data_IF_936444664246
#
_entry.id   IF_936444664246
#
_cell.length_a   1.000
_cell.length_b   1.000
_cell.length_c   1.000
_cell.angle_alpha   90.00
_cell.angle_beta   90.00
_cell.angle_gamma   90.00
#
_symmetry.space_group_name_H-M   'P 1'
#
loop_
_entity.id
_entity.type
_entity.pdbx_description
1 polymer ?
#
# COMPACT_ATOMS: atom_id res chain seq x y z
N UNK A 1 -4.79 79.14 8.08
CA UNK A 1 -4.04 78.36 8.05
C UNK A 1 -4.19 77.63 9.15
N UNK A 2 -5.09 76.79 8.88
CA UNK A 2 -5.71 75.33 10.12
C UNK A 2 -6.32 73.95 9.01
N UNK A 3 -5.74 73.22 9.01
CA UNK A 3 -5.56 71.63 8.31
C UNK A 3 -6.41 70.85 9.59
N UNK A 4 -7.55 70.41 8.82
CA UNK A 4 -8.93 69.36 10.03
C UNK A 4 -8.45 68.02 9.33
N UNK A 5 -7.46 67.63 10.31
CA UNK A 5 -7.65 65.98 9.53
C UNK A 5 -8.60 65.16 10.10
N UNK A 6 -9.00 64.78 8.96
CA UNK A 6 -10.19 63.45 9.41
C UNK A 6 -9.89 62.29 9.72
N UNK A 7 -10.13 61.52 10.85
CA UNK A 7 -9.85 60.50 10.90
C UNK A 7 -10.72 59.95 10.96
N UNK A 8 -10.27 58.52 10.01
CA UNK A 8 -11.22 57.79 8.99
C UNK A 8 -11.13 56.43 10.35
N UNK A 9 -12.14 56.32 10.72
CA UNK A 9 -12.09 55.00 12.04
C UNK A 9 -12.89 53.71 10.90
N UNK A 10 -11.87 53.06 10.53
CA UNK A 10 -12.81 51.67 10.12
C UNK A 10 -12.93 50.85 11.76
N UNK A 11 -14.11 50.48 11.33
CA UNK A 11 -15.22 49.47 12.19
C UNK A 11 -14.48 48.21 11.80
N UNK A 12 -13.92 47.35 11.99
CA UNK A 12 -13.65 45.57 12.04
C UNK A 12 -15.14 45.26 12.98
N UNK A 13 -15.43 44.72 11.83
CA UNK A 13 -16.80 43.65 12.51
C UNK A 13 -16.20 42.34 12.60
N UNK A 14 -15.97 42.24 14.09
CA UNK A 14 -15.73 40.59 14.10
C UNK A 14 -17.00 39.99 14.19
N UNK A 15 -17.28 39.09 12.81
CA UNK A 15 -18.21 38.13 13.03
C UNK A 15 -17.59 36.75 13.81
N UNK A 16 -17.77 36.68 15.22
CA UNK A 16 -17.48 35.30 15.77
C UNK A 16 -18.53 34.57 15.28
N UNK A 17 -18.17 33.83 14.78
CA UNK A 17 -18.90 32.46 14.12
C UNK A 17 -18.95 31.26 14.88
N UNK A 18 -19.75 31.29 15.97
CA UNK A 18 -19.78 30.14 17.00
C UNK A 18 -20.04 28.83 15.87
N UNK A 19 -18.74 28.08 16.08
CA UNK A 19 -19.26 26.48 15.62
C UNK A 19 -20.15 25.96 16.65
N UNK A 20 -21.49 25.95 16.03
CA UNK A 20 -22.14 25.09 17.32
C UNK A 20 -21.72 23.69 16.82
N UNK A 21 -21.31 22.56 17.85
CA UNK A 21 -20.56 21.46 18.18
C UNK A 21 -22.25 20.71 17.77
N UNK A 22 -21.78 20.29 16.49
CA UNK A 22 -23.26 19.21 16.10
C UNK A 22 -23.19 18.05 17.17
N UNK A 23 -23.94 17.93 17.74
CA UNK A 23 -24.88 16.95 18.69
C UNK A 23 -24.29 15.67 18.03
N UNK A 24 -23.98 14.55 18.20
CA UNK A 24 -23.53 13.45 17.60
C UNK A 24 -24.95 13.03 17.60
N UNK A 25 -25.73 12.85 16.11
CA UNK A 25 -27.02 12.39 15.27
C UNK A 25 -26.89 11.24 16.23
N UNK A 26 -28.09 10.51 16.44
CA UNK A 26 -28.44 9.41 16.92
C UNK A 26 -28.15 8.11 15.83
N UNK A 27 -27.74 7.35 16.44
CA UNK A 27 -27.08 6.35 15.77
C UNK A 27 -28.34 5.80 14.26
N UNK A 28 -28.50 6.24 13.37
CA UNK A 28 -29.32 5.90 11.85
C UNK A 28 -29.14 4.47 11.46
N UNK A 29 -30.14 3.80 11.73
CA UNK A 29 -29.93 2.40 11.65
C UNK A 29 -29.11 2.09 10.35
N UNK A 30 -27.74 1.33 9.72
CA UNK A 30 -27.32 0.98 9.26
C UNK A 30 -28.15 0.72 7.90
N UNK A 31 -28.16 1.48 6.75
CA UNK A 31 -28.65 1.29 5.46
C UNK A 31 -28.32 -0.21 5.21
N UNK A 32 -29.67 -0.53 4.62
CA UNK A 32 -29.90 -2.64 4.59
C UNK A 32 -28.42 -2.39 3.03
N UNK A 33 -27.95 -2.96 3.07
CA UNK A 33 -27.08 -3.63 2.27
C UNK A 33 -27.38 -4.10 0.89
N UNK A 34 -27.47 -3.67 -0.43
CA UNK A 34 -28.02 -4.13 -1.46
C UNK A 34 -27.66 -5.73 -2.00
N UNK A 35 -26.42 -6.14 -1.08
CA UNK A 35 -25.93 -7.60 -1.37
C UNK A 35 -26.73 -8.47 -1.31
N UNK A 36 -27.14 -9.69 -1.88
CA UNK A 36 -27.71 -10.92 -1.39
C UNK A 36 -27.35 -10.98 0.38
N UNK A 37 -27.50 -11.96 1.07
CA UNK A 37 -27.17 -12.26 2.27
C UNK A 37 -25.55 -13.06 2.02
N UNK A 38 -24.46 -12.78 2.99
CA UNK A 38 -23.74 -14.11 2.60
C UNK A 38 -24.43 -15.45 2.99
N UNK A 39 -23.56 -16.11 2.13
CA UNK A 39 -23.66 -17.54 2.42
C UNK A 39 -23.47 -18.18 3.19
N UNK A 40 -23.84 -19.01 3.94
CA UNK A 40 -23.31 -20.04 5.02
C UNK A 40 -22.14 -20.33 4.88
N UNK A 41 -21.52 -20.23 5.92
CA UNK A 41 -19.57 -21.21 5.65
C UNK A 41 -19.87 -22.54 5.56
N UNK A 42 -19.39 -23.32 4.48
CA UNK A 42 -18.96 -24.70 4.51
C UNK A 42 -17.72 -25.01 4.15
N UNK A 43 -17.11 -26.20 4.88
CA UNK A 43 -16.07 -26.38 4.42
C UNK A 43 -16.08 -27.92 4.23
N UNK A 44 -15.29 -28.42 2.92
CA UNK A 44 -15.58 -29.48 2.40
C UNK A 44 -14.04 -29.90 1.61
N UNK A 45 -14.20 -31.56 1.82
CA UNK A 45 -12.78 -31.92 0.54
C UNK A 45 -13.32 -33.29 -0.04
N UNK A 46 -14.69 -33.50 -0.04
CA UNK A 46 -15.84 -34.53 -1.19
C UNK A 46 -17.59 -33.94 -1.10
N UNK A 47 -18.14 -33.40 -1.11
CA UNK A 47 -19.15 -33.23 -1.12
C UNK A 47 -19.35 -32.36 -2.44
N UNK A 48 -18.75 -32.21 -3.24
CA UNK A 48 -18.65 -30.90 -4.32
C UNK A 48 -19.21 -29.90 -3.44
N UNK A 49 -18.92 -29.03 -2.37
CA UNK A 49 -19.08 -27.97 -1.72
C UNK A 49 -18.17 -26.86 -2.29
N UNK A 50 -18.43 -25.75 -2.27
CA UNK A 50 -17.81 -24.67 -2.82
C UNK A 50 -16.83 -24.61 -3.89
N UNK A 51 -17.18 -25.62 -4.71
CA UNK A 51 -16.17 -25.84 -5.81
C UNK A 51 -16.23 -25.05 -6.86
N UNK A 52 -17.46 -23.65 -6.86
CA UNK A 52 -17.89 -23.43 -7.86
C UNK A 52 -18.04 -21.58 -7.59
N UNK A 53 -17.68 -20.67 -8.35
CA UNK A 53 -18.46 -19.67 -7.57
C UNK A 53 -19.65 -19.34 -7.31
N UNK A 54 -20.82 -19.90 -7.93
CA UNK A 54 -22.13 -19.82 -7.40
C UNK A 54 -22.31 -20.55 -6.07
N UNK A 55 -21.51 -21.72 -5.48
CA UNK A 55 -21.63 -21.81 -4.31
C UNK A 55 -20.75 -22.09 -3.38
N UNK A 56 -20.12 -20.63 -3.33
CA UNK A 56 -19.06 -20.30 -3.01
C UNK A 56 -19.52 -19.78 -1.60
N UNK A 57 -18.77 -20.16 -0.55
CA UNK A 57 -18.89 -20.22 1.10
C UNK A 57 -18.39 -19.04 1.34
N UNK A 58 -19.07 -18.90 2.87
CA UNK A 58 -19.33 -16.81 3.31
C UNK A 58 -18.30 -16.72 3.85
N UNK A 59 -17.45 -15.87 4.29
CA UNK A 59 -16.32 -15.72 4.92
C UNK A 59 -17.00 -14.30 5.86
N UNK A 60 -17.00 -14.56 7.45
CA UNK A 60 -17.23 -13.56 8.19
C UNK A 60 -16.35 -12.27 8.48
N UNK A 61 -16.27 -11.21 7.66
CA UNK A 61 -15.84 -10.24 7.84
C UNK A 61 -15.23 -9.41 9.48
N UNK A 62 -15.16 -10.29 10.37
CA UNK A 62 -14.79 -9.74 11.49
C UNK A 62 -13.37 -9.80 12.09
N UNK A 63 -13.08 -8.92 12.60
CA UNK A 63 -11.79 -9.09 12.56
C UNK A 63 -11.18 -10.18 13.84
N UNK A 64 -9.67 -10.59 12.90
CA UNK A 64 -8.99 -12.29 13.68
C UNK A 64 -10.77 -13.29 13.66
N UNK A 65 -11.41 -12.72 12.67
CA UNK A 65 -12.17 -14.42 12.11
C UNK A 65 -11.33 -15.16 11.59
N UNK A 66 -11.35 -16.43 12.40
CA UNK A 66 -10.29 -17.71 12.10
C UNK A 66 -11.31 -18.94 11.75
N UNK A 67 -11.08 -19.88 10.78
CA UNK A 67 -11.40 -20.94 10.33
C UNK A 67 -10.07 -21.72 10.03
N UNK A 68 -11.17 -23.41 10.53
CA UNK A 68 -9.20 -23.81 10.91
C UNK A 68 -9.95 -25.29 10.38
N UNK A 69 -8.57 -25.81 9.99
CA UNK A 69 -8.69 -27.33 9.83
C UNK A 69 -9.43 -27.55 8.60
N UNK A 70 -9.22 -26.57 7.53
CA UNK A 70 -9.55 -26.62 6.51
C UNK A 70 -8.93 -27.29 5.31
N UNK A 71 -9.02 -27.86 4.32
CA UNK A 71 -8.43 -29.03 3.35
C UNK A 71 -9.16 -28.68 1.73
N UNK A 72 -7.70 -28.12 0.78
CA UNK A 72 -8.29 -29.01 -0.10
C UNK A 72 -7.64 -29.87 -1.41
N UNK A 73 -8.46 -30.72 -1.56
CA UNK A 73 -8.58 -32.35 -1.96
C UNK A 73 -7.82 -32.17 -3.43
N UNK A 74 -8.19 -33.32 -3.91
CA UNK A 74 -7.21 -33.66 -5.19
C UNK A 74 -7.84 -33.14 -6.36
N UNK A 75 -7.58 -31.80 -7.20
CA UNK A 75 -8.26 -31.52 -8.20
C UNK A 75 -9.25 -30.98 -7.70
N UNK A 76 -9.60 -30.12 -6.74
CA UNK A 76 -10.76 -29.06 -6.05
C UNK A 76 -9.94 -27.87 -5.77
N UNK A 77 -11.34 -26.93 -6.05
CA UNK A 77 -10.70 -25.40 -5.65
C UNK A 77 -11.80 -25.02 -4.77
N UNK A 78 -11.61 -24.52 -3.97
CA UNK A 78 -12.87 -23.37 -2.31
C UNK A 78 -12.64 -22.30 -3.05
N UNK A 79 -13.99 -21.67 -3.38
CA UNK A 79 -14.65 -20.58 -3.52
C UNK A 79 -14.92 -20.20 -2.40
N UNK A 80 -14.41 -18.72 -1.65
CA UNK A 80 -15.29 -17.66 -1.25
C UNK A 80 -15.58 -16.45 -1.62
N UNK A 81 -16.72 -16.50 -0.41
CA UNK A 81 -17.16 -14.94 -0.70
C UNK A 81 -16.87 -14.56 0.06
N UNK A 82 -16.50 -13.07 0.28
CA UNK A 82 -16.00 -11.85 1.35
C UNK A 82 -17.02 -10.10 1.27
N UNK A 83 -17.71 -10.08 1.95
CA UNK A 83 -17.77 -8.71 1.95
C UNK A 83 -17.34 -7.68 2.65
N UNK A 84 -16.78 -6.23 2.04
CA UNK A 84 -16.56 -5.80 2.74
C UNK A 84 -16.86 -4.61 2.90
N UNK A 85 -17.34 -4.07 3.90
CA UNK A 85 -18.20 -2.96 4.47
C UNK A 85 -17.78 -1.39 4.07
N UNK A 86 -18.25 -0.21 3.59
CA UNK A 86 -18.00 1.01 3.46
C UNK A 86 -16.89 1.45 4.75
N UNK A 87 -16.00 2.07 4.05
CA UNK A 87 -14.53 2.63 4.75
C UNK A 87 -13.63 1.68 5.64
N UNK A 88 -13.71 0.02 5.11
CA UNK A 88 -13.33 -0.69 5.82
C UNK A 88 -11.93 -1.15 4.84
N UNK A 89 -11.20 -1.43 5.43
CA UNK A 89 -9.92 -2.35 5.09
C UNK A 89 -10.04 -3.82 5.47
N UNK A 90 -9.82 -4.75 4.83
CA UNK A 90 -10.49 -6.42 5.36
C UNK A 90 -9.13 -6.73 4.28
N UNK A 91 -8.07 -7.81 4.91
CA UNK A 91 -7.57 -9.16 4.23
C UNK A 91 -7.59 -10.20 4.60
N UNK A 92 -7.94 -11.13 3.71
CA UNK A 92 -7.78 -12.73 3.82
C UNK A 92 -6.40 -13.19 4.11
N UNK A 93 -5.98 -13.97 5.15
CA UNK A 93 -4.64 -14.50 5.10
C UNK A 93 -4.93 -15.97 5.00
N UNK A 94 -4.27 -16.53 3.92
CA UNK A 94 -4.39 -18.70 4.16
C UNK A 94 -3.14 -19.32 5.12
N UNK A 95 -3.28 -19.77 5.55
CA UNK A 95 -1.90 -20.01 5.81
C UNK A 95 -1.89 -22.12 5.90
N UNK A 96 -0.88 -22.51 5.14
CA UNK A 96 -1.03 -23.76 4.66
C UNK A 96 0.00 -24.50 5.73
N UNK A 97 -0.78 -25.62 6.15
CA UNK A 97 0.07 -26.66 6.74
C UNK A 97 0.82 -27.45 5.95
N UNK A 98 2.27 -27.10 5.51
CA UNK A 98 3.24 -27.58 4.73
C UNK A 98 3.91 -26.73 4.44
N UNK A 99 5.19 -27.03 3.78
CA UNK A 99 6.29 -25.71 3.78
C UNK A 99 6.61 -25.06 2.15
N UNK A 100 5.06 -25.49 1.54
CA UNK A 100 5.03 -24.74 -0.07
C UNK A 100 6.69 -25.30 -0.85
N UNK A 101 7.16 -25.42 -0.25
CA UNK A 101 8.87 -25.11 -0.87
C UNK A 101 8.70 -26.57 -1.77
N UNK A 102 9.31 -25.80 -3.03
CA UNK A 102 9.77 -26.98 -4.37
C UNK A 102 10.34 -28.04 -4.32
N UNK A 103 10.53 -28.93 -3.27
CA UNK A 103 10.04 -30.16 -2.81
C UNK A 103 9.80 -31.12 -3.56
N UNK A 104 9.89 -31.73 -4.84
CA UNK A 104 8.94 -32.64 -5.43
C UNK A 104 7.86 -33.74 -4.87
N UNK A 105 8.60 -33.77 -3.66
CA UNK A 105 7.25 -34.64 -2.51
C UNK A 105 6.68 -33.80 -2.05
N UNK A 106 6.92 -32.44 -1.63
CA UNK A 106 5.80 -31.52 -1.15
C UNK A 106 4.84 -30.96 -1.47
N UNK A 107 3.52 -31.49 -1.79
CA UNK A 107 2.52 -31.52 -2.76
C UNK A 107 1.45 -30.26 -2.04
N UNK A 108 2.04 -29.32 -1.02
CA UNK A 108 1.09 -28.49 -0.16
C UNK A 108 1.08 -26.81 -0.50
N UNK A 109 1.35 -26.35 -2.07
CA UNK A 109 1.51 -25.36 -2.35
C UNK A 109 0.30 -24.81 -2.69
N UNK A 110 -0.54 -24.19 -1.71
CA UNK A 110 -1.88 -23.54 -2.47
C UNK A 110 -1.56 -22.09 -2.66
N UNK A 111 -2.38 -21.86 -4.00
CA UNK A 111 -2.23 -19.95 -4.09
C UNK A 111 -3.47 -19.55 -3.90
N UNK A 112 -3.89 -18.40 -3.63
CA UNK A 112 -4.87 -17.56 -3.27
C UNK A 112 -5.47 -16.80 -4.33
N UNK A 113 -6.58 -16.42 -5.25
CA UNK A 113 -6.96 -15.49 -6.10
C UNK A 113 -8.16 -15.07 -5.84
N UNK A 114 -8.70 -13.60 -6.52
CA UNK A 114 -9.65 -13.08 -6.72
C UNK A 114 -10.16 -13.36 -7.95
N UNK A 115 -11.40 -13.27 -7.92
CA UNK A 115 -11.82 -13.52 -9.28
C UNK A 115 -13.50 -12.44 -9.50
N UNK A 116 -13.58 -12.29 -10.27
CA UNK A 116 -14.83 -11.48 -10.43
C UNK A 116 -16.09 -12.27 -10.72
N UNK A 117 -17.58 -11.75 -11.04
CA UNK A 117 -18.38 -12.38 -10.73
C UNK A 117 -19.12 -13.24 -12.08
N UNK A 118 -17.52 -13.51 -13.04
CA UNK A 118 -17.79 -14.46 -14.30
C UNK A 118 -16.55 -15.44 -13.83
N UNK A 119 -16.19 -15.47 -12.72
CA UNK A 119 -14.94 -16.45 -12.48
C UNK A 119 -13.70 -15.81 -13.40
N UNK A 120 -13.43 -15.16 -14.00
CA UNK A 120 -12.43 -13.98 -14.61
C UNK A 120 -11.32 -13.91 -13.20
N UNK A 121 -10.01 -13.97 -14.02
CA UNK A 121 -9.23 -14.03 -12.57
C UNK A 121 -8.60 -12.51 -12.77
N UNK A 122 -8.95 -11.41 -11.43
CA UNK A 122 -8.75 -10.13 -11.56
C UNK A 122 -7.41 -10.41 -10.45
N UNK A 123 -7.16 -11.09 -9.31
CA UNK A 123 -5.46 -11.25 -9.01
C UNK A 123 -5.08 -12.35 -8.12
N UNK A 124 -4.21 -11.72 -7.74
CA UNK A 124 -3.35 -13.15 -6.78
C UNK A 124 -2.25 -13.38 -6.12
N UNK A 125 -2.39 -14.13 -4.82
CA UNK A 125 -0.97 -14.35 -3.99
C UNK A 125 -0.63 -15.78 -4.47
N UNK A 126 -0.11 -15.92 -5.07
CA UNK A 126 1.19 -17.40 -5.59
C UNK A 126 2.33 -17.25 -4.97
N UNK A 127 2.94 -17.89 -4.07
CA UNK A 127 4.20 -17.75 -3.51
C UNK A 127 4.72 -19.54 -2.81
N UNK A 128 6.08 -19.53 -3.25
CA UNK A 128 6.57 -20.84 -2.98
C UNK A 128 6.55 -20.73 -1.19
N UNK A 129 5.55 -20.35 -0.60
CA UNK A 129 5.67 -20.11 1.25
C UNK A 129 4.41 -20.74 1.39
N UNK A 130 4.29 -20.85 2.94
CA UNK A 130 3.40 -21.39 3.84
C UNK A 130 2.11 -20.84 3.91
N UNK A 131 2.18 -19.58 3.30
CA UNK A 131 1.00 -18.74 3.50
C UNK A 131 0.54 -17.15 2.18
N UNK A 132 -0.90 -17.29 1.79
CA UNK A 132 -1.13 -16.60 1.11
C UNK A 132 -2.11 -15.12 1.71
N UNK A 133 -2.08 -14.22 0.93
CA UNK A 133 -2.71 -13.10 1.74
C UNK A 133 -3.20 -12.11 0.34
N UNK A 134 -4.45 -11.82 0.76
CA UNK A 134 -4.91 -10.65 -0.49
C UNK A 134 -5.85 -9.64 0.40
N UNK A 135 -5.95 -8.49 -0.11
CA UNK A 135 -6.20 -7.16 0.96
C UNK A 135 -7.64 -6.11 -0.11
N UNK A 136 -8.53 -5.77 0.63
CA UNK A 136 -9.05 -4.43 -0.64
C UNK A 136 -9.40 -3.63 1.25
N UNK A 137 -9.35 -2.34 0.30
CA UNK A 137 -10.14 -1.07 1.08
C UNK A 137 -11.36 -0.88 0.34
N UNK A 138 -12.74 -0.54 0.56
CA UNK A 138 -13.78 -0.01 0.17
C UNK A 138 -13.87 1.22 0.36
N UNK A 139 -13.68 2.40 -0.35
CA UNK A 139 -13.52 3.65 -0.41
C UNK A 139 -15.51 4.31 -0.38
N UNK A 140 -16.20 3.73 -0.63
CA UNK A 140 -17.35 3.75 -1.21
C UNK A 140 -18.45 3.92 -0.35
N UNK A 141 -19.49 4.26 -0.60
CA UNK A 141 -21.14 4.35 0.83
C UNK A 141 -21.57 3.01 0.71
N UNK A 142 -21.25 1.98 -0.14
CA UNK A 142 -21.98 0.38 -0.11
C UNK A 142 -21.19 -0.36 0.14
N UNK A 143 -21.46 -1.63 0.48
CA UNK A 143 -21.07 -2.84 0.35
C UNK A 143 -19.86 -3.31 -0.79
N UNK A 144 -18.98 -3.83 -0.57
CA UNK A 144 -18.58 -4.72 -1.91
C UNK A 144 -18.55 -5.95 -1.62
N UNK A 145 -18.70 -6.85 -2.41
CA UNK A 145 -18.25 -8.00 -2.46
C UNK A 145 -16.96 -8.65 -3.42
N UNK A 146 -16.26 -9.26 -2.47
CA UNK A 146 -15.27 -10.48 -3.38
C UNK A 146 -15.46 -11.73 -3.40
N UNK A 147 -14.94 -12.14 -4.08
CA UNK A 147 -14.89 -13.51 -4.56
C UNK A 147 -13.27 -14.32 -4.63
N UNK A 148 -13.04 -15.02 -3.70
CA UNK A 148 -11.60 -15.99 -3.58
C UNK A 148 -11.90 -17.33 -3.81
N UNK A 149 -10.63 -17.73 -4.72
CA UNK A 149 -10.52 -19.16 -4.69
C UNK A 149 -8.91 -19.72 -4.20
N UNK A 150 -9.38 -20.87 -3.11
CA UNK A 150 -7.97 -21.29 -2.81
C UNK A 150 -7.65 -22.43 -3.87
N UNK A 151 -6.64 -22.65 -4.36
CA UNK A 151 -6.33 -23.81 -5.40
C UNK A 151 -5.00 -24.53 -5.51
N UNK A 152 -4.76 -25.79 -5.56
CA UNK A 152 -3.78 -26.05 -5.32
C UNK A 152 -2.84 -25.76 -6.67
N UNK A 153 -1.67 -25.94 -6.66
CA UNK A 153 -0.39 -25.41 -7.47
C UNK A 153 -0.27 -26.91 -8.21
N UNK A 154 -0.25 -26.98 -9.32
CA UNK A 154 0.18 -28.04 -10.36
C UNK A 154 -0.64 -29.29 -9.46
N UNK A 155 -1.89 -29.11 -9.01
CA UNK A 155 -2.65 -29.87 -7.93
C UNK A 155 -2.13 -30.30 -6.73
N UNK A 156 -1.64 -29.79 -6.33
CA UNK A 156 -1.28 -29.72 -4.87
C UNK A 156 -2.70 -29.72 -3.86
N UNK A 157 -2.20 -31.03 -2.54
CA UNK A 157 -3.79 -30.85 -1.85
C UNK A 157 -2.76 -30.18 -0.24
N UNK A 158 -3.30 -29.48 0.48
CA UNK A 158 -3.08 -29.29 1.55
C UNK A 158 -4.13 -29.14 2.69
N UNK A 159 -3.95 -29.38 4.04
CA UNK A 159 -4.90 -28.52 5.03
C UNK A 159 -4.13 -26.82 5.17
N UNK A 160 -5.58 -26.33 5.29
CA UNK A 160 -5.18 -24.96 5.47
C UNK A 160 -6.34 -24.38 6.61
N UNK A 161 -5.88 -22.96 6.86
CA UNK A 161 -6.38 -22.19 7.89
C UNK A 161 -7.10 -21.03 7.26
N UNK A 162 -7.94 -20.42 6.92
CA UNK A 162 -8.11 -18.94 6.69
C UNK A 162 -8.44 -17.99 8.09
N UNK A 163 -7.41 -16.76 7.93
CA UNK A 163 -7.69 -15.53 9.30
C UNK A 163 -7.84 -14.51 8.08
N UNK A 164 -9.18 -13.73 8.77
CA UNK A 164 -10.03 -12.60 8.94
C UNK A 164 -9.02 -11.33 9.27
N UNK A 165 -8.49 -10.69 8.59
CA UNK A 165 -8.03 -9.08 9.29
C UNK A 165 -8.89 -8.15 8.79
N UNK A 166 -9.52 -7.24 9.99
CA UNK A 166 -9.92 -6.07 9.61
C UNK A 166 -9.53 -4.75 10.27
N UNK A 167 -9.27 -3.88 9.52
CA UNK A 167 -8.94 -2.84 9.84
C UNK A 167 -10.16 -1.44 9.35
N UNK A 168 -10.64 -0.56 10.57
CA UNK A 168 -11.47 1.11 10.22
C UNK A 168 -10.17 1.81 9.85
N UNK A 169 -11.09 3.08 9.42
CA UNK A 169 -10.02 4.04 8.99
C UNK A 169 -10.77 4.77 10.27
N UNK A 170 -10.00 5.55 11.05
CA UNK A 170 -10.33 6.34 12.02
C UNK A 170 -10.11 7.64 11.41
N UNK A 171 -11.16 8.39 10.89
CA UNK A 171 -10.65 9.36 10.66
C UNK A 171 -10.84 10.62 11.18
N UNK A 172 -10.78 10.57 12.78
CA UNK A 172 -10.79 11.57 13.76
C UNK A 172 -9.64 11.56 14.59
N UNK A 173 -8.59 12.83 13.89
CA UNK A 173 -7.57 13.04 15.23
C UNK A 173 -7.13 11.74 16.66
N UNK A 174 -7.07 10.73 16.50
CA UNK A 174 -6.84 9.80 17.45
C UNK A 174 -6.47 8.77 16.76
N UNK A 175 -5.05 8.76 15.56
CA UNK A 175 -4.07 7.69 15.04
C UNK A 175 -3.87 6.85 16.62
N UNK A 176 -3.78 6.04 16.35
CA UNK A 176 -3.12 4.45 16.84
C UNK A 176 -1.94 4.92 17.75
N UNK A 177 -1.72 6.64 18.21
CA UNK A 177 -0.56 6.85 18.60
C UNK A 177 -0.67 7.31 20.63
N UNK A 178 -2.09 7.66 20.82
CA UNK A 178 -1.79 7.48 22.47
C UNK A 178 -3.01 6.36 22.90
N UNK A 179 -4.00 6.74 22.35
CA UNK A 179 -5.69 5.74 23.08
C UNK A 179 -5.32 4.50 23.09
N UNK A 180 -4.28 3.90 21.92
CA UNK A 180 -4.35 2.21 22.00
C UNK A 180 -3.01 1.98 22.31
N UNK A 181 -2.45 2.26 23.14
CA UNK A 181 -0.88 1.54 23.56
C UNK A 181 -1.33 0.02 23.31
N UNK A 182 -1.01 -0.13 22.17
CA UNK A 182 -0.21 -1.49 22.04
C UNK A 182 1.28 -1.51 22.71
N UNK A 183 1.19 -1.55 24.06
CA UNK A 183 2.34 -1.88 24.86
C UNK A 183 3.47 -2.67 23.87
N UNK A 184 3.19 -3.16 23.15
CA UNK A 184 4.26 -4.10 22.14
C UNK A 184 4.14 -3.63 20.46
N UNK A 185 4.97 -3.39 20.06
CA UNK A 185 4.49 -3.22 18.46
C UNK A 185 4.58 -4.33 17.89
N UNK A 186 5.27 -5.18 17.93
CA UNK A 186 4.39 -7.03 17.67
C UNK A 186 3.46 -7.27 18.18
N UNK A 187 2.84 -6.83 18.85
CA UNK A 187 1.21 -7.30 19.03
C UNK A 187 0.13 -6.38 17.96
N UNK A 188 0.13 -7.45 16.69
CA UNK A 188 -1.00 -7.51 16.02
C UNK A 188 -2.24 -7.56 16.37
N UNK A 189 -2.72 -8.08 17.61
CA UNK A 189 -4.02 -8.13 18.16
C UNK A 189 -4.66 -7.15 18.87
N UNK A 190 -3.52 -5.81 18.66
CA UNK A 190 -4.38 -4.58 18.95
C UNK A 190 -5.79 -3.92 17.95
N UNK A 191 -6.64 -3.35 17.98
CA UNK A 191 -7.70 -2.96 17.32
C UNK A 191 -6.97 -2.30 15.61
N UNK A 192 -6.19 -1.99 15.75
CA UNK A 192 -5.10 -0.97 14.88
C UNK A 192 -4.95 -2.01 13.49
N UNK A 193 -4.26 -3.08 13.79
CA UNK A 193 -3.67 -4.06 12.72
C UNK A 193 -2.56 -3.30 12.10
N UNK A 194 -1.78 -2.95 12.83
CA UNK A 194 -1.00 -1.54 12.50
C UNK A 194 -0.02 -1.66 11.07
N UNK A 195 0.38 -3.11 10.40
CA UNK A 195 1.12 -3.62 9.24
C UNK A 195 -0.15 -4.46 8.63
N UNK A 196 -0.37 -3.78 7.47
CA UNK A 196 -1.50 -4.53 6.62
C UNK A 196 -0.77 -4.18 5.08
N UNK A 197 -1.28 -5.37 4.45
CA UNK A 197 -1.02 -5.42 3.36
C UNK A 197 -1.93 -4.46 2.42
N UNK A 198 -1.23 -3.62 1.66
CA UNK A 198 -1.48 -2.73 0.73
C UNK A 198 -2.61 -3.31 -0.11
N UNK A 199 -3.62 -2.34 -0.74
CA UNK A 199 -5.37 -2.89 -0.93
C UNK A 199 -4.75 -3.31 -2.55
N UNK A 200 -5.21 -3.85 -3.41
CA UNK A 200 -4.81 -4.78 -4.70
C UNK A 200 -5.84 -4.37 -5.45
N UNK A 201 -6.95 -4.46 -5.35
CA UNK A 201 -8.27 -4.58 -6.19
C UNK A 201 -8.69 -2.98 -6.34
N UNK A 202 -8.82 -2.68 -7.15
CA UNK A 202 -9.42 -1.01 -7.11
C UNK A 202 -8.17 0.00 -7.67
N UNK A 203 -7.34 -0.35 -7.71
CA UNK A 203 -5.52 0.71 -7.85
C UNK A 203 -5.62 1.58 -8.73
N UNK A 204 -6.47 1.05 -10.23
CA UNK A 204 -6.39 1.77 -11.27
C UNK A 204 -7.31 3.23 -11.36
N UNK A 205 -8.16 3.49 -10.55
CA UNK A 205 -9.76 4.69 -10.14
C UNK A 205 -8.60 5.49 -9.09
N UNK A 206 -7.71 4.52 -8.05
CA UNK A 206 -7.49 5.64 -7.12
C UNK A 206 -6.07 6.05 -7.50
N UNK A 207 -5.40 5.79 -8.95
CA UNK A 207 -3.90 6.35 -9.40
C UNK A 207 -2.92 5.52 -8.85
N UNK A 208 -2.78 4.50 -8.93
CA UNK A 208 -1.77 3.80 -8.18
C UNK A 208 -1.91 2.14 -9.44
N UNK A 209 -0.52 1.51 -9.04
CA UNK A 209 -0.70 -0.45 -9.36
C UNK A 209 0.28 -0.73 -8.38
N UNK A 210 0.12 -1.80 -7.56
CA UNK A 210 0.52 -2.32 -6.96
C UNK A 210 1.62 -3.46 -7.80
N UNK A 211 2.61 -3.58 -8.25
CA UNK A 211 3.72 -4.15 -9.29
C UNK A 211 4.53 -5.46 -8.96
N UNK A 212 4.84 -5.83 -7.74
CA UNK A 212 5.53 -6.62 -6.83
C UNK A 212 5.06 -7.70 -6.37
N UNK A 213 5.12 -8.82 -5.78
CA UNK A 213 4.59 -9.85 -5.10
C UNK A 213 4.11 -9.04 -4.23
N UNK A 214 2.78 -9.71 -3.65
CA UNK A 214 1.70 -9.89 -2.55
C UNK A 214 2.54 -9.93 -1.18
N UNK A 215 3.05 -10.48 -1.23
CA UNK A 215 4.07 -11.03 0.09
C UNK A 215 4.83 -9.93 0.74
N UNK A 216 5.44 -8.82 -0.17
CA UNK A 216 5.89 -7.94 -0.08
C UNK A 216 5.27 -6.73 -0.29
N UNK A 217 4.02 -6.66 0.00
CA UNK A 217 3.15 -5.41 -0.28
C UNK A 217 2.59 -4.89 0.98
N UNK A 218 3.29 -5.00 2.00
CA UNK A 218 2.90 -4.46 3.81
C UNK A 218 3.08 -3.44 4.09
N UNK A 219 2.67 -3.08 4.23
CA UNK A 219 3.02 -0.97 5.13
C UNK A 219 2.11 -0.73 6.28
N UNK A 220 2.65 0.24 6.91
CA UNK A 220 1.55 0.59 8.04
C UNK A 220 0.59 1.27 7.22
N UNK A 221 -0.64 1.19 7.97
CA UNK A 221 -2.04 1.61 7.54
C UNK A 221 -2.15 3.39 7.67
N UNK A 222 -1.18 3.65 8.11
CA UNK A 222 -0.95 5.11 7.54
C UNK A 222 0.01 5.79 6.74
N UNK A 223 0.79 5.17 6.77
CA UNK A 223 1.30 5.24 5.27
C UNK A 223 0.94 4.93 3.77
N UNK A 224 0.09 3.61 3.81
CA UNK A 224 -0.93 3.44 2.75
C UNK A 224 -1.73 4.47 2.59
N UNK A 225 -2.45 4.93 3.40
CA UNK A 225 -3.71 5.96 3.26
C UNK A 225 -2.84 7.40 2.68
N UNK A 226 -1.73 7.83 3.20
CA UNK A 226 -1.09 8.83 2.35
C UNK A 226 -0.88 8.72 1.51
N UNK A 227 -0.04 7.19 0.71
CA UNK A 227 0.12 6.96 0.09
C UNK A 227 -1.04 7.41 -1.34
N UNK A 228 -1.91 6.37 -0.97
CA UNK A 228 -3.84 6.32 -1.95
C UNK A 228 -3.73 7.79 -2.15
N UNK A 229 -3.81 8.26 -1.08
CA UNK A 229 -4.12 10.37 -0.78
C UNK A 229 -3.60 10.88 -1.63
N UNK A 230 -1.94 10.65 -2.23
CA UNK A 230 -1.56 11.33 -2.59
C UNK A 230 -1.36 11.07 -4.20
N UNK A 231 -1.34 9.65 -4.69
CA UNK A 231 -1.66 9.04 -5.40
C UNK A 231 -3.61 9.52 -6.36
N UNK A 232 -4.24 9.52 -5.67
CA UNK A 232 -5.73 10.00 -5.95
C UNK A 232 -5.59 11.77 -6.22
N UNK A 233 -4.84 12.39 -5.34
CA UNK A 233 -5.05 13.94 -5.53
C UNK A 233 -4.10 14.11 -6.67
N UNK A 234 -3.12 13.61 -7.11
CA UNK A 234 -2.66 13.62 -8.19
C UNK A 234 -3.41 13.56 -9.60
N UNK A 235 -3.73 12.11 -9.38
CA UNK A 235 -4.78 12.12 -10.51
C UNK A 235 -6.11 13.05 -10.69
N UNK A 236 -6.73 13.74 -9.76
CA UNK A 236 -7.62 14.81 -9.54
C UNK A 236 -6.91 15.70 -10.64
N UNK A 237 -5.72 16.61 -9.86
CA UNK A 237 -5.16 17.60 -10.53
C UNK A 237 -4.83 17.12 -12.23
N UNK A 238 -4.08 16.22 -12.36
CA UNK A 238 -3.30 15.58 -14.03
C UNK A 238 -4.64 14.62 -14.29
N UNK A 239 -6.24 14.85 -14.99
CA UNK A 239 -6.73 13.60 -15.57
C UNK A 239 -6.49 12.85 -15.57
N UNK A 240 -5.61 12.74 -17.04
CA UNK A 240 -4.98 12.13 -17.83
C UNK A 240 -3.66 11.30 -16.70
N UNK A 241 -3.35 11.24 -15.96
CA UNK A 241 -2.59 9.99 -15.20
C UNK A 241 -2.43 9.13 -15.08
N UNK A 242 -1.60 8.31 -15.94
CA UNK A 242 -1.54 6.69 -15.48
C UNK A 242 -1.52 6.55 -14.44
N UNK A 243 -1.43 4.92 -13.82
CA UNK A 243 -1.77 4.76 -12.64
C UNK A 243 -0.24 4.64 -12.28
N UNK A 244 0.20 5.09 -10.85
CA UNK A 244 1.48 4.94 -10.06
C UNK A 244 1.82 3.86 -9.97
N UNK A 245 3.13 3.32 -9.98
CA UNK A 245 3.33 2.00 -10.03
C UNK A 245 4.19 1.99 -8.49
N UNK A 246 3.36 1.17 -7.47
CA UNK A 246 4.41 1.15 -6.45
C UNK A 246 5.17 -0.30 -6.41
N UNK A 247 6.29 -0.24 -5.57
CA UNK A 247 7.20 -1.00 -5.52
C UNK A 247 7.31 -1.64 -4.49
N UNK A 248 8.56 -2.04 -3.94
CA UNK A 248 8.62 -3.27 -2.38
C UNK A 248 8.45 -2.36 -1.43
N UNK A 249 7.46 -2.73 -0.27
CA UNK A 249 7.31 -2.26 0.67
C UNK A 249 7.76 -3.63 1.64
N UNK A 250 7.40 -3.60 2.83
CA UNK A 250 7.93 -4.62 3.88
C UNK A 250 7.14 -6.05 3.74
N UNK A 251 7.38 -6.91 4.20
CA UNK A 251 7.30 -7.87 4.28
C UNK A 251 6.39 -8.07 5.56
N UNK A 252 5.02 -8.85 5.69
CA UNK A 252 4.46 -9.20 6.58
C UNK A 252 4.30 -8.68 8.04
N UNK A 253 5.37 -9.44 8.49
CA UNK A 253 6.11 -8.77 9.71
C UNK A 253 6.19 -7.56 9.98
N UNK A 254 6.38 -7.05 9.02
CA UNK A 254 7.14 -5.61 8.82
C UNK A 254 8.75 -5.75 8.44
N UNK A 255 9.21 -6.89 8.49
CA UNK A 255 11.05 -6.98 7.79
C UNK A 255 11.38 -6.39 6.44
N UNK A 256 12.63 -6.53 6.15
CA UNK A 256 12.87 -6.32 4.66
C UNK A 256 12.70 -7.31 4.13
N UNK A 257 12.07 -6.85 2.55
CA UNK A 257 11.53 -7.89 1.86
C UNK A 257 12.81 -9.13 1.62
N UNK A 258 12.40 -10.07 1.39
CA UNK A 258 13.25 -11.11 0.77
C UNK A 258 13.55 -12.04 2.04
N UNK A 259 13.75 -11.57 2.82
CA UNK A 259 13.66 -12.45 4.27
C UNK A 259 13.41 -13.72 4.47
N UNK A 260 12.06 -13.74 4.60
CA UNK A 260 11.39 -14.92 4.71
C UNK A 260 12.42 -15.74 3.57
N UNK A 261 12.41 -15.62 2.00
CA UNK A 261 13.47 -16.62 1.05
C UNK A 261 14.99 -16.72 1.29
N UNK A 262 15.74 -15.79 2.43
CA UNK A 262 16.70 -15.95 2.90
C UNK A 262 17.70 -15.06 1.71
N UNK A 263 16.94 -14.33 1.08
CA UNK A 263 17.52 -13.62 -0.06
C UNK A 263 16.79 -12.14 0.10
N UNK A 264 17.45 -11.62 0.71
CA UNK A 264 17.29 -9.64 1.21
C UNK A 264 17.12 -9.05 -0.69
N UNK A 265 15.66 -8.03 -1.06
CA UNK A 265 15.81 -7.57 -2.08
C UNK A 265 16.65 -5.93 -1.98
N UNK A 266 16.55 -5.89 -0.45
CA UNK A 266 16.99 -4.36 0.13
C UNK A 266 17.72 -4.77 0.76
N UNK A 267 19.13 -3.17 1.25
CA UNK A 267 19.75 -3.21 2.18
C UNK A 267 19.03 -3.97 3.86
N UNK A 268 19.58 -4.91 4.58
CA UNK A 268 19.21 -5.18 5.97
C UNK A 268 18.79 -4.01 7.08
N UNK A 269 17.62 -3.82 7.40
CA UNK A 269 17.24 -2.95 8.20
C UNK A 269 16.46 -1.42 7.37
N UNK A 270 16.29 -2.06 6.27
CA UNK A 270 15.50 -0.62 5.54
C UNK A 270 13.74 -1.67 5.04
N UNK A 271 13.00 -0.99 4.90
CA UNK A 271 11.64 -1.24 4.83
C UNK A 271 11.12 -2.02 5.75
N UNK A 272 11.50 -1.84 7.12
CA UNK A 272 11.31 -1.77 8.17
C UNK A 272 9.69 -1.64 9.25
N UNK A 273 9.11 -2.32 9.84
CA UNK A 273 8.24 -2.24 10.28
C UNK A 273 6.90 -1.33 9.69
N UNK A 274 6.92 -1.66 8.11
CA UNK A 274 5.89 -0.86 7.22
C UNK A 274 6.46 0.31 7.26
N UNK A 275 7.40 0.98 7.46
CA UNK A 275 7.49 2.00 7.53
C UNK A 275 8.08 2.74 5.74
N UNK A 276 8.56 1.98 5.15
CA UNK A 276 9.21 2.36 4.12
C UNK A 276 8.75 1.59 2.60
N UNK A 277 8.25 2.42 1.40
CA UNK A 277 7.84 2.01 0.46
C UNK A 277 8.62 2.37 -0.86
N UNK A 278 9.15 1.91 -1.81
CA UNK A 278 9.83 2.20 -3.25
C UNK A 278 8.27 2.87 -4.18
N UNK A 279 8.75 3.52 -4.68
CA UNK A 279 7.41 4.27 -4.98
C UNK A 279 7.73 4.73 -6.46
N UNK A 280 7.52 4.20 -7.87
CA UNK A 280 8.01 4.27 -9.10
C UNK A 280 7.85 6.09 -9.29
N UNK A 281 8.67 6.83 -10.23
CA UNK A 281 8.26 8.18 -10.96
C UNK A 281 7.10 8.18 -11.59
N UNK A 282 6.23 9.40 -11.51
CA UNK A 282 5.29 9.68 -13.28
C UNK A 282 6.93 9.75 -14.35
N UNK A 283 6.31 9.21 -15.43
CA UNK A 283 7.06 9.42 -16.62
C UNK A 283 6.07 9.70 -17.96
N UNK A 284 6.26 10.28 -18.72
CA UNK A 284 6.01 10.30 -19.91
C UNK A 284 5.73 9.81 -20.69
N UNK A 285 6.08 8.18 -20.65
CA UNK A 285 6.10 7.11 -21.26
C UNK A 285 4.53 6.56 -21.34
N UNK A 286 4.35 5.42 -21.39
CA UNK A 286 3.30 4.20 -21.81
C UNK A 286 2.79 4.05 -20.10
N UNK A 287 3.40 4.00 -19.43
CA UNK A 287 2.95 3.92 -18.01
C UNK A 287 4.04 4.14 -17.30
N UNK A 288 3.86 3.93 -15.64
CA UNK A 288 4.89 4.64 -14.23
C UNK A 288 5.48 3.36 -13.86
N UNK A 289 5.33 1.74 -14.63
CA UNK A 289 5.70 1.03 -13.70
C UNK A 289 7.16 0.85 -13.34
N UNK A 290 8.10 1.71 -12.72
CA UNK A 290 9.21 1.82 -12.10
C UNK A 290 10.48 1.61 -13.10
N UNK A 291 10.00 2.09 -14.77
CA UNK A 291 11.34 2.09 -15.10
C UNK A 291 12.56 3.01 -14.78
N UNK A 292 13.86 2.95 -15.49
CA UNK A 292 14.64 4.42 -15.03
C UNK A 292 14.41 5.30 -16.06
N UNK A 293 13.72 6.20 -15.58
CA UNK A 293 13.75 7.47 -16.21
C UNK A 293 14.71 8.52 -16.91
N UNK A 294 15.92 8.04 -16.99
CA UNK A 294 17.09 8.01 -17.60
C UNK A 294 18.82 7.49 -17.89
N UNK A 295 19.11 7.90 -18.87
CA UNK A 295 20.59 7.25 -18.80
C UNK A 295 20.94 6.74 -17.61
N UNK A 296 21.48 5.65 -17.61
CA UNK A 296 22.34 4.82 -16.38
C UNK A 296 23.18 3.89 -16.36
N UNK A 297 24.24 3.97 -15.44
CA UNK A 297 25.05 3.32 -14.82
C UNK A 297 25.04 1.32 -14.34
N UNK A 298 23.69 1.11 -14.16
CA UNK A 298 22.82 0.20 -13.33
C UNK A 298 23.13 0.75 -11.77
N UNK A 299 23.54 1.88 -11.12
CA UNK A 299 23.49 2.55 -10.06
C UNK A 299 22.74 3.78 -10.00
N UNK A 300 23.49 4.70 -10.52
CA UNK A 300 22.89 6.49 -11.06
C UNK A 300 22.49 6.42 -12.61
N UNK A 301 21.83 7.79 -12.61
CA UNK A 301 21.53 8.76 -13.50
C UNK A 301 23.13 9.00 -13.99
N UNK A 302 23.35 8.97 -15.22
CA UNK A 302 24.99 9.22 -15.72
C UNK A 302 24.66 10.50 -16.99
N UNK A 303 22.95 11.12 -17.55
CA UNK A 303 22.47 11.82 -17.87
C UNK A 303 21.47 12.31 -17.20
N UNK A 304 20.80 13.45 -17.48
CA UNK A 304 19.79 14.44 -17.51
C UNK A 304 18.59 13.12 -17.53
N UNK A 305 17.16 13.26 -16.90
CA UNK A 305 15.99 12.33 -17.19
C UNK A 305 15.42 12.64 -18.16
N UNK A 306 14.89 12.12 -18.89
CA UNK A 306 14.77 11.89 -20.87
C UNK A 306 13.60 11.94 -20.52
N UNK A 307 12.86 10.92 -19.64
CA UNK A 307 10.83 10.52 -19.30
C UNK A 307 10.50 10.76 -18.06
N UNK A 308 11.37 11.82 -16.91
CA UNK A 308 10.33 11.84 -15.95
C UNK A 308 8.86 12.61 -15.90
N UNK A 309 8.36 13.00 -15.36
CA UNK A 309 7.38 13.82 -15.51
C UNK A 309 7.44 14.00 -14.34
N UNK A 310 8.45 15.45 -14.11
CA UNK A 310 8.40 16.06 -13.19
C UNK A 310 8.02 16.86 -11.89
N UNK A 311 6.81 17.63 -13.01
CA UNK A 311 5.36 18.18 -12.75
C UNK A 311 4.32 16.79 -11.70
N UNK A 312 4.39 16.52 -12.06
CA UNK A 312 3.23 15.50 -11.32
C UNK A 312 4.27 14.79 -10.37
N UNK A 313 5.20 14.40 -10.27
CA UNK A 313 6.06 13.83 -9.56
C UNK A 313 6.08 14.73 -8.13
N UNK A 314 6.37 15.85 -8.58
CA UNK A 314 6.35 16.65 -7.78
C UNK A 314 5.53 16.99 -6.53
N UNK A 315 4.04 17.05 -7.31
CA UNK A 315 2.90 16.87 -7.10
C UNK A 315 2.77 16.14 -5.87
N UNK A 316 2.54 15.20 -6.44
CA UNK A 316 2.78 13.89 -5.53
C UNK A 316 3.62 14.03 -4.47
N UNK A 317 4.71 14.44 -4.81
CA UNK A 317 5.33 14.45 -3.31
C UNK A 317 5.04 15.38 -2.47
N UNK A 318 4.40 16.68 -3.13
CA UNK A 318 4.00 17.64 -2.09
C UNK A 318 2.88 17.23 -1.25
N UNK A 319 1.97 16.29 -2.02
CA UNK A 319 1.11 15.58 -1.00
C UNK A 319 1.14 14.45 0.08
N UNK A 320 2.56 13.97 -0.39
CA UNK A 320 3.16 12.96 0.93
C UNK A 320 4.23 13.89 2.15
N UNK A 321 4.28 14.92 1.36
CA UNK A 321 4.57 16.38 2.48
C UNK A 321 3.80 16.70 3.08
N UNK A 322 2.03 16.89 3.18
CA UNK A 322 1.43 17.51 3.94
C UNK A 322 1.51 16.28 5.53
N UNK A 323 1.68 15.16 5.84
CA UNK A 323 2.60 14.08 6.54
C UNK A 323 3.91 15.01 7.04
N UNK A 324 3.27 15.59 8.32
CA UNK A 324 5.04 16.11 9.28
C UNK A 324 5.73 14.91 9.85
N UNK A 325 5.55 13.86 9.31
CA UNK A 325 5.77 12.84 9.81
C UNK A 325 6.88 11.26 8.84
N UNK A 326 6.79 12.20 7.89
CA UNK A 326 8.12 12.14 6.77
C UNK A 326 9.22 12.23 7.25
N UNK A 327 10.04 10.98 7.04
CA UNK A 327 11.45 11.04 7.54
C UNK A 327 12.24 11.19 6.62
N UNK A 328 12.63 10.39 5.56
CA UNK A 328 13.25 10.72 4.10
C UNK A 328 12.92 10.35 2.61
N UNK A 329 13.11 10.92 1.56
CA UNK A 329 12.78 10.39 0.82
C UNK A 329 14.02 10.38 -0.41
N UNK A 330 14.75 9.34 -0.58
CA UNK A 330 15.67 8.67 -1.33
C UNK A 330 15.63 9.08 -2.95
N UNK A 331 16.07 9.76 -3.48
CA UNK A 331 16.38 9.91 -4.58
C UNK A 331 17.99 9.89 -5.73
N UNK A 332 18.26 9.57 -6.81
CA UNK A 332 19.23 9.74 -7.35
C UNK A 332 19.45 11.17 -7.74
N UNK A 333 21.17 11.51 -7.54
CA UNK A 333 21.09 13.05 -7.72
C UNK A 333 20.71 14.13 -9.12
N UNK A 334 20.90 13.09 -10.08
CA UNK A 334 20.20 14.01 -11.37
C UNK A 334 18.90 14.11 -11.42
N UNK A 335 18.15 13.21 -10.56
CA UNK A 335 16.71 13.65 -10.50
C UNK A 335 16.34 14.55 -9.28
N UNK A 336 17.11 14.18 -8.13
CA UNK A 336 16.77 15.45 -7.23
C UNK A 336 17.04 17.04 -7.83
N UNK A 337 17.84 17.01 -8.71
CA UNK A 337 17.94 18.50 -9.15
C UNK A 337 16.83 18.70 -9.60
N UNK A 338 16.39 18.20 -10.57
CA UNK A 338 15.20 18.16 -11.68
C UNK A 338 13.93 18.52 -10.84
N UNK A 339 13.64 17.78 -9.15
CA UNK A 339 12.52 18.02 -8.82
C UNK A 339 12.68 18.92 -7.67
N UNK A 340 13.95 19.59 -7.66
CA UNK A 340 14.03 20.91 -7.22
C UNK A 340 13.75 22.21 -7.67
N UNK A 341 14.28 22.03 -8.90
CA UNK A 341 13.68 23.14 -10.11
C UNK A 341 12.24 23.22 -10.01
N UNK A 342 11.76 22.25 -10.25
CA UNK A 342 10.27 21.94 -10.75
C UNK A 342 9.57 22.84 -9.37
N UNK A 343 9.87 22.04 -8.18
CA UNK A 343 9.17 22.42 -6.95
C UNK A 343 9.51 23.68 -6.74
N UNK A 344 10.26 24.56 -7.23
CA UNK A 344 10.61 25.83 -7.32
C UNK A 344 9.61 26.98 -8.20
N UNK A 345 9.69 26.36 -9.42
CA UNK A 345 8.59 26.64 -10.31
C UNK A 345 7.38 26.78 -10.13
N UNK A 346 6.63 25.22 -9.55
CA UNK A 346 5.61 24.77 -8.78
C UNK A 346 5.20 26.02 -7.89
N UNK A 347 5.74 26.21 -6.83
CA UNK A 347 5.51 27.44 -5.86
C UNK A 347 5.28 28.52 -6.19
N UNK A 348 6.42 28.82 -7.08
CA UNK A 348 6.24 30.19 -7.77
C UNK A 348 5.01 30.77 -8.36
N UNK A 349 4.16 29.09 -9.15
CA UNK A 349 3.11 29.24 -9.62
C UNK A 349 1.65 29.18 -8.95
N UNK A 350 1.83 29.01 -7.69
CA UNK A 350 1.35 28.90 -6.44
C UNK A 350 0.62 27.36 -6.35
N UNK A 351 1.06 26.12 -7.36
CA UNK A 351 0.57 24.29 -7.15
C UNK A 351 0.89 24.41 -5.56
N UNK A 352 1.96 24.24 -5.51
CA UNK A 352 2.47 24.15 -4.34
C UNK A 352 2.73 24.95 -2.84
N UNK A 353 2.18 24.36 -1.66
CA UNK A 353 2.72 25.87 -0.94
C UNK A 353 4.57 25.73 -0.60
N UNK A 354 4.70 26.72 0.32
CA UNK A 354 6.05 26.86 0.69
C UNK A 354 6.41 25.82 1.83
N UNK A 355 5.32 25.67 2.77
CA UNK A 355 5.46 24.47 3.84
C UNK A 355 5.67 22.94 3.29
N UNK A 356 5.00 22.48 1.92
CA UNK A 356 5.26 21.12 1.12
C UNK A 356 7.08 21.42 0.91
N UNK A 357 7.23 23.02 0.15
CA UNK A 357 8.34 22.88 -0.68
C UNK A 357 9.32 22.99 -0.09
N UNK A 358 9.37 23.59 1.74
CA UNK A 358 10.67 23.79 2.12
C UNK A 358 11.01 22.61 3.34
N UNK A 359 9.77 21.79 3.81
CA UNK A 359 10.49 20.72 4.75
C UNK A 359 10.61 19.45 3.40
N UNK A 360 9.63 19.05 2.14
CA UNK A 360 10.24 17.88 1.66
C UNK A 360 11.87 17.90 0.50
N UNK A 361 11.46 19.38 -0.39
CA UNK A 361 12.59 19.71 -1.31
C UNK A 361 13.51 19.75 -0.66
N UNK A 362 13.68 20.70 0.32
CA UNK A 362 15.23 21.34 1.19
C UNK A 362 15.50 20.52 2.10
N UNK A 363 14.46 19.70 3.34
CA UNK A 363 14.87 19.05 4.44
C UNK A 363 14.74 17.82 4.62
N UNK A 364 14.40 17.25 3.62
CA UNK A 364 13.84 15.27 3.58
C UNK A 364 14.13 14.94 2.72
N UNK A 365 14.40 15.24 1.40
CA UNK A 365 15.44 14.43 -0.04
C UNK A 365 16.66 14.14 0.07
N UNK A 366 17.19 13.11 0.35
CA UNK A 366 18.10 12.57 0.27
C UNK A 366 18.89 12.29 -0.81
N UNK A 367 19.85 12.55 -1.17
CA UNK A 367 20.59 11.88 -2.61
C UNK A 367 22.19 11.66 -2.00
N UNK A 368 22.91 11.08 -3.25
CA UNK A 368 24.01 11.03 -3.29
C UNK A 368 24.78 9.21 -3.11
N UNK A 369 26.00 9.11 -2.53
CA UNK A 369 26.78 8.03 -2.55
C UNK A 369 26.11 7.07 -2.34
N UNK A 370 24.90 7.60 -0.90
CA UNK A 370 24.06 6.62 -0.25
C UNK A 370 22.57 6.04 -1.09
N UNK A 371 22.15 6.60 -2.19
CA UNK A 371 21.09 5.96 -2.62
C UNK A 371 21.37 5.57 -3.99
N UNK A 372 22.45 4.89 -4.31
CA UNK A 372 22.16 4.02 -5.64
C UNK A 372 20.78 3.44 -5.74
N UNK A 373 20.33 2.90 -7.16
CA UNK A 373 19.57 2.05 -7.62
C UNK A 373 18.29 2.97 -7.55
N UNK A 374 17.74 4.58 -7.54
CA UNK A 374 17.22 5.45 -7.47
C UNK A 374 16.85 6.04 -8.06
N UNK A 375 16.98 5.53 -9.48
CA UNK A 375 16.73 5.75 -10.80
C UNK A 375 15.74 5.60 -11.44
N UNK A 376 15.02 4.79 -10.40
CA UNK A 376 13.58 4.07 -11.52
C UNK A 376 12.24 4.34 -10.71
N UNK A 377 12.67 4.83 -9.11
CA UNK A 377 11.64 5.11 -7.96
C UNK A 377 12.15 6.16 -6.53
N UNK A 378 11.96 6.43 -6.12
CA UNK A 378 12.01 7.17 -5.07
C UNK A 378 11.76 6.14 -3.46
N UNK A 379 12.44 5.86 -2.71
CA UNK A 379 12.27 5.14 -1.45
C UNK A 379 11.73 6.34 -0.51
N UNK A 380 10.53 6.29 -0.16
CA UNK A 380 9.94 7.21 0.91
C UNK A 380 9.47 6.28 2.13
N UNK A 381 10.17 7.16 3.15
CA UNK A 381 10.24 6.65 4.74
C UNK A 381 9.39 7.78 5.60
N UNK A 382 9.34 6.98 6.31
CA UNK A 382 8.15 7.38 7.30
C UNK A 382 8.65 7.13 8.71
N UNK A 383 8.70 8.37 9.60
CA UNK A 383 9.28 8.46 11.14
C UNK A 383 7.20 7.84 12.53
N UNK A 384 8.10 6.94 12.53
CA UNK A 384 6.84 6.70 13.57
C UNK A 384 6.57 7.41 14.82
N UNK A 385 8.26 6.79 15.67
CA UNK A 385 8.87 6.89 16.95
C UNK A 385 9.16 8.60 17.50
N UNK A 386 8.46 8.49 18.67
CA UNK A 386 8.76 9.68 19.74
C UNK A 386 9.87 9.42 20.25
N UNK A 387 11.09 9.89 19.92
CA UNK A 387 12.14 9.94 20.17
C UNK A 387 13.03 9.19 19.89
N UNK A 388 13.23 8.08 19.39
CA UNK A 388 14.43 7.48 18.36
C UNK A 388 15.17 7.67 17.09
N UNK A 389 15.87 7.62 17.07
CA UNK A 389 16.80 7.96 16.27
C UNK A 389 17.19 6.47 15.46
N UNK A 390 16.44 6.70 13.75
CA UNK A 390 17.27 5.81 13.28
C UNK A 390 18.89 5.86 12.94
N UNK A 391 19.01 4.98 13.55
CA UNK A 391 20.75 4.51 13.46
C UNK A 391 21.48 4.68 14.46
N UNK A 392 22.13 4.63 15.46
CA UNK A 392 22.67 4.64 16.55
C UNK A 392 24.12 4.11 16.09
N UNK A 393 24.06 3.10 14.58
CA UNK A 393 25.27 2.46 14.59
C UNK A 393 25.58 2.73 12.51
N UNK A 394 26.58 3.48 12.52
CA UNK A 394 27.01 3.38 10.91
C UNK A 394 26.74 2.06 10.41
N UNK A 395 26.43 0.89 9.94
CA UNK A 395 27.05 0.05 9.20
C UNK A 395 27.83 0.11 8.25
N UNK A 396 29.15 -0.36 8.60
CA UNK A 396 30.52 0.15 7.68
C UNK A 396 30.28 -1.07 7.32
N UNK A 397 29.79 -1.30 5.40
CA UNK A 397 29.93 -2.38 4.75
C UNK A 397 29.70 -1.77 3.28
N UNK A 398 30.56 -1.85 2.18
CA UNK A 398 29.90 -1.40 0.99
C UNK A 398 29.52 -2.65 0.75
N UNK A 399 28.09 -2.51 -0.36
CA UNK A 399 27.10 -3.50 -0.77
C UNK A 399 28.29 -4.24 -1.74
N UNK A 400 27.89 -5.34 -1.55
CA UNK A 400 29.20 -6.67 -2.26
C UNK A 400 27.62 -7.64 -1.96
N UNK A 401 27.19 -7.95 -3.19
CA UNK A 401 25.70 -8.85 -4.02
C UNK A 401 25.60 -8.01 -5.22
N UNK A 402 25.44 -9.41 -6.21
CA UNK A 402 25.35 -9.05 -7.53
C UNK A 402 24.25 -8.31 -8.12
N UNK A 403 24.93 -7.20 -8.77
CA UNK A 403 24.44 -6.35 -9.86
C UNK A 403 23.38 -6.88 -10.71
N UNK A 404 22.01 -7.31 -10.39
CA UNK A 404 20.65 -6.80 -11.43
C UNK A 404 19.59 -6.13 -10.92
N UNK A 405 18.92 -4.92 -10.72
CA UNK A 405 18.04 -4.85 -10.61
C UNK A 405 17.21 -5.99 -11.39
N UNK A 406 15.93 -6.93 -10.87
CA UNK A 406 15.26 -7.59 -11.34
C UNK A 406 14.92 -6.89 -12.45
N UNK A 407 14.76 -7.77 -13.42
CA UNK A 407 14.32 -7.39 -14.82
C UNK A 407 12.85 -7.70 -14.30
N UNK A 408 12.28 -6.65 -14.14
CA UNK A 408 10.58 -6.75 -13.62
C UNK A 408 9.75 -6.62 -15.24
N UNK A 409 9.93 -8.24 -15.65
CA UNK A 409 9.28 -8.91 -16.33
C UNK A 409 7.97 -9.30 -14.72
N UNK A 410 7.28 -8.25 -15.00
CA UNK A 410 5.67 -8.71 -14.65
C UNK A 410 5.77 -10.13 -14.25
N UNK A 411 5.23 -11.22 -12.79
CA UNK A 411 5.02 -12.05 -12.82
C UNK A 411 4.12 -12.23 -14.00
N UNK A 412 4.02 -13.22 -14.96
CA UNK A 412 4.17 -13.67 -16.27
C UNK A 412 2.35 -13.36 -16.17
N UNK A 413 2.01 -12.05 -16.55
CA UNK A 413 1.20 -12.05 -17.69
C UNK A 413 0.80 -12.72 -18.92
N UNK A 414 1.19 -13.58 -19.18
CA UNK A 414 1.49 -14.84 -20.44
C UNK A 414 -0.05 -15.95 -19.66
N UNK A 415 -1.24 -15.59 -19.89
CA UNK A 415 -1.76 -16.21 -20.00
C UNK A 415 -1.68 -17.74 -19.70
N UNK A 416 -2.03 -18.59 -19.09
CA UNK A 416 -1.24 -20.25 -18.67
C UNK A 416 -2.99 -20.72 -18.82
N UNK A 417 -3.57 -20.70 -19.42
CA UNK A 417 -4.41 -21.83 -19.80
C UNK A 417 -4.03 -23.45 -19.86
#
# INVERSE_FOLDING_TARGET
MHRISLVSSCFFILLIGGCTAQTPTEDTEPEQSSLPPLPDFVADCSEDLNDSLEDAAGLIGENRQRYEGLQLCAGDEDYYRIDVPPGKWLSVEVFIDGSGNNNPLDSTDLDLWEVDDNDDELWWSATENNRERLAWFNPTEETEAHYLVVKGYNGAEADYDIEIRRSTFHGSERDCDDAYDDEDPDDESGPCNRIMQFPQAHSEEDGYLVSHWAAYSNLRREVTYLVRYAAAATRAEYPDTLPLGLLDMSEDDGDTPGRMENQLRHPEGTHVQGNDIDIAYYQTGEDNLGRSVCPEDGYFCTAEPDILDAERTVFFMSKLAESQKLRVVGVDPMIADVLKETANEMHDEGKIDEAARSYFFTGQMAYGDGWPFHQHHMHFSWQWESGYEGREAHHSGCMSGPDVAPDYRQPRTQARR
#
